data_IF_239554849204
#
_entry.id   IF_239554849204
#
_cell.length_a   1.000
_cell.length_b   1.000
_cell.length_c   1.000
_cell.angle_alpha   90.00
_cell.angle_beta   90.00
_cell.angle_gamma   90.00
#
_symmetry.space_group_name_H-M   'P 1'
#
loop_
_entity.id
_entity.type
_entity.pdbx_description
1 polymer ?
#
# COMPACT_ATOMS: atom_id res chain seq x y z
N UNK A 1 15.00 10.61 -33.62
CA UNK A 1 14.19 11.65 -33.35
C UNK A 1 12.86 11.83 -33.05
N UNK A 2 12.48 10.56 -33.79
CA UNK A 2 10.98 10.20 -33.71
C UNK A 2 10.54 9.60 -32.50
N UNK A 3 10.98 8.78 -31.89
CA UNK A 3 10.74 8.41 -30.77
C UNK A 3 10.46 8.78 -29.35
N UNK A 4 11.01 10.60 -29.17
CA UNK A 4 10.70 11.38 -28.28
C UNK A 4 9.31 11.92 -28.66
N UNK A 5 8.86 12.23 -29.34
CA UNK A 5 7.36 12.48 -29.75
C UNK A 5 6.24 11.65 -29.60
N UNK A 6 6.81 10.53 -29.94
CA UNK A 6 5.67 9.17 -29.59
C UNK A 6 5.71 9.61 -27.88
N UNK A 7 6.51 9.36 -26.99
CA UNK A 7 6.32 9.41 -26.08
C UNK A 7 5.57 10.94 -24.97
N UNK A 8 6.00 11.92 -25.99
CA UNK A 8 5.35 13.21 -25.53
C UNK A 8 4.10 13.15 -26.18
N UNK A 9 3.51 12.42 -27.37
CA UNK A 9 2.01 12.46 -27.79
C UNK A 9 1.52 11.33 -26.61
N UNK A 10 1.98 10.32 -26.16
CA UNK A 10 1.55 9.95 -24.81
C UNK A 10 1.00 10.29 -23.30
N UNK A 11 1.76 11.61 -23.01
CA UNK A 11 1.36 11.79 -22.08
C UNK A 11 0.59 13.53 -22.27
N UNK A 12 0.59 13.54 -23.59
CA UNK A 12 -0.51 14.38 -23.70
C UNK A 12 -1.76 13.80 -23.71
N UNK A 13 -2.05 12.82 -24.14
CA UNK A 13 -3.29 12.02 -23.84
C UNK A 13 -3.99 11.52 -22.84
N UNK A 14 -3.04 11.35 -22.09
CA UNK A 14 -3.69 11.53 -20.40
C UNK A 14 -3.87 12.53 -19.73
N UNK A 15 -3.89 13.75 -20.75
CA UNK A 15 -4.55 15.08 -19.85
C UNK A 15 -5.74 15.22 -20.45
N UNK A 16 -6.56 14.61 -21.32
CA UNK A 16 -7.81 14.88 -22.01
C UNK A 16 -8.60 13.84 -21.63
N UNK A 17 -8.34 12.43 -20.75
CA UNK A 17 -9.39 12.15 -19.94
C UNK A 17 -9.88 12.32 -18.48
N UNK A 18 -9.33 13.09 -18.20
CA UNK A 18 -10.43 13.53 -16.64
C UNK A 18 -11.77 12.84 -17.09
N UNK A 19 -11.39 11.18 -16.65
CA UNK A 19 -13.15 11.00 -16.55
C UNK A 19 -13.79 11.75 -15.47
N UNK A 20 -14.63 12.36 -15.34
CA UNK A 20 -15.46 13.18 -14.54
C UNK A 20 -16.13 12.06 -13.54
N UNK A 21 -15.59 11.40 -12.88
CA UNK A 21 -16.26 10.00 -12.00
C UNK A 21 -16.35 10.94 -10.51
N UNK A 22 -15.89 11.81 -10.34
CA UNK A 22 -16.09 12.62 -9.20
C UNK A 22 -17.00 13.22 -8.92
N UNK A 23 -18.06 13.66 -10.00
CA UNK A 23 -18.96 14.44 -9.84
C UNK A 23 -20.76 14.21 -10.14
N UNK A 24 -20.88 13.08 -9.49
CA UNK A 24 -21.65 12.63 -8.46
C UNK A 24 -22.16 13.75 -6.75
N UNK A 25 -23.21 14.02 -7.43
CA UNK A 25 -24.06 14.53 -6.10
C UNK A 25 -23.86 14.45 -4.97
N UNK A 26 -22.92 14.82 -4.19
CA UNK A 26 -22.69 13.69 -2.76
C UNK A 26 -24.12 14.49 -2.08
N UNK A 27 -25.22 13.78 -1.58
CA UNK A 27 -25.77 14.18 -1.02
C UNK A 27 -25.26 14.18 0.70
N UNK A 28 -25.08 15.63 0.84
CA UNK A 28 -24.41 15.88 2.06
C UNK A 28 -25.40 15.38 3.22
N UNK A 29 -24.50 14.19 3.98
CA UNK A 29 -24.97 13.43 4.95
C UNK A 29 -24.68 14.31 6.25
N UNK A 30 -25.41 14.33 7.03
CA UNK A 30 -25.32 15.12 8.48
C UNK A 30 -24.09 15.06 8.90
N UNK A 31 -22.98 15.09 10.02
CA UNK A 31 -22.12 15.00 10.61
C UNK A 31 -22.72 13.81 11.55
N UNK A 32 -21.80 12.49 10.91
CA UNK A 32 -21.68 11.44 12.06
C UNK A 32 -20.20 11.39 12.94
N UNK A 33 -21.41 12.05 14.44
CA UNK A 33 -20.60 12.42 15.63
C UNK A 33 -19.27 10.92 15.66
N UNK A 34 -20.41 10.23 16.30
CA UNK A 34 -19.96 8.84 16.33
C UNK A 34 -18.44 7.96 15.82
N UNK A 35 -18.81 8.04 14.27
CA UNK A 35 -18.06 7.89 13.39
C UNK A 35 -16.87 8.78 13.79
N UNK A 36 -16.74 10.03 13.81
CA UNK A 36 -15.75 10.56 13.48
C UNK A 36 -15.02 10.76 14.86
N UNK A 37 -15.80 10.78 16.07
CA UNK A 37 -15.12 10.12 17.54
C UNK A 37 -13.99 8.58 17.30
N UNK A 38 -14.90 7.60 16.80
CA UNK A 38 -13.80 6.28 16.65
C UNK A 38 -12.76 6.64 15.99
N UNK A 39 -12.95 7.98 14.41
CA UNK A 39 -11.90 7.78 13.59
C UNK A 39 -11.00 8.35 14.28
N UNK A 40 -11.04 9.25 14.72
CA UNK A 40 -9.77 10.16 15.79
C UNK A 40 -9.35 9.39 17.02
N UNK A 41 -10.18 8.67 17.99
CA UNK A 41 -9.23 7.46 18.79
C UNK A 41 -8.41 6.85 18.13
N UNK A 42 -9.40 6.04 16.97
CA UNK A 42 -8.06 5.20 16.40
C UNK A 42 -6.94 5.51 15.90
N UNK A 43 -7.32 6.64 14.89
CA UNK A 43 -5.54 7.06 14.65
C UNK A 43 -4.89 7.66 15.87
N UNK A 44 -5.45 8.47 16.68
CA UNK A 44 -4.73 8.70 17.91
C UNK A 44 -3.81 7.81 18.79
N UNK A 45 -4.70 6.29 18.85
CA UNK A 45 -4.44 5.44 19.56
C UNK A 45 -3.07 4.82 18.88
N UNK A 46 -3.14 4.16 16.99
CA UNK A 46 -2.09 3.97 16.24
C UNK A 46 -0.84 5.27 16.49
N UNK A 47 -0.83 6.61 16.34
CA UNK A 47 0.49 7.15 16.44
C UNK A 47 0.89 7.34 17.80
N UNK A 48 -0.26 6.98 18.83
CA UNK A 48 0.72 6.86 20.05
C UNK A 48 1.40 5.50 20.51
N UNK A 49 1.01 4.96 20.17
CA UNK A 49 1.36 2.79 19.42
C UNK A 49 2.78 3.13 18.65
N UNK A 50 2.77 4.30 17.87
CA UNK A 50 4.26 4.04 17.04
C UNK A 50 5.15 4.79 17.79
N UNK A 51 4.68 5.93 18.13
CA UNK A 51 5.51 6.65 19.01
C UNK A 51 5.88 6.36 20.41
N UNK A 52 5.52 5.43 21.32
CA UNK A 52 5.88 4.40 22.14
C UNK A 52 7.03 3.24 21.57
N UNK A 53 6.06 2.63 20.62
CA UNK A 53 7.14 1.93 20.03
C UNK A 53 9.06 2.27 19.40
N UNK A 54 8.75 3.78 18.82
CA UNK A 54 10.01 4.03 17.80
C UNK A 54 11.20 4.57 19.42
N UNK A 55 10.45 5.01 20.85
CA UNK A 55 11.11 4.65 21.41
C UNK A 55 12.59 3.94 22.18
N UNK A 56 11.85 2.84 21.77
CA UNK A 56 12.51 1.57 22.01
C UNK A 56 13.52 0.76 20.73
N UNK A 57 13.17 1.12 19.77
CA UNK A 57 14.53 1.10 18.18
C UNK A 57 15.85 1.56 18.49
N UNK A 58 16.65 0.77 19.02
CA UNK A 58 18.38 1.34 19.09
C UNK A 58 19.30 0.97 18.16
N UNK A 59 18.99 -0.49 17.49
CA UNK A 59 19.64 -0.78 16.59
C UNK A 59 18.94 -1.27 14.86
N UNK A 60 19.90 -1.34 14.30
CA UNK A 60 19.12 -1.41 12.83
C UNK A 60 18.31 -2.86 13.24
N UNK A 61 18.97 -4.60 14.12
CA UNK A 61 18.22 -5.37 14.06
C UNK A 61 16.70 -4.67 15.01
N UNK A 62 17.00 -4.28 15.49
CA UNK A 62 15.69 -3.61 16.53
C UNK A 62 14.55 -3.17 15.22
N UNK A 63 15.06 -2.58 14.77
CA UNK A 63 14.07 -1.64 13.45
C UNK A 63 13.57 -2.72 12.13
N UNK A 64 14.54 -3.15 11.69
CA UNK A 64 14.09 -4.45 11.06
C UNK A 64 13.44 -6.20 11.54
N UNK A 65 13.49 -6.24 12.34
CA UNK A 65 13.00 -7.71 13.54
C UNK A 65 12.79 -7.73 14.64
N UNK A 66 12.81 -6.28 15.02
CA UNK A 66 12.27 -5.93 16.14
C UNK A 66 12.93 -6.99 17.23
N UNK A 67 14.34 -7.00 17.02
CA UNK A 67 15.39 -8.06 17.67
C UNK A 67 14.94 -8.99 17.63
N UNK A 68 14.35 -10.06 16.87
CA UNK A 68 13.33 -11.48 17.08
C UNK A 68 12.61 -11.63 17.72
N UNK A 69 12.15 -10.61 18.23
CA UNK A 69 10.84 -10.65 19.72
C UNK A 69 9.01 -11.37 19.19
N UNK A 70 9.44 -11.36 17.73
CA UNK A 70 7.95 -10.99 17.35
C UNK A 70 7.50 -12.32 17.32
N UNK A 71 6.44 -12.92 17.14
CA UNK A 71 6.03 -14.52 17.63
C UNK A 71 5.46 -14.48 16.05
N UNK A 72 5.22 -15.53 15.47
CA UNK A 72 4.31 -15.51 14.48
C UNK A 72 3.10 -15.39 14.21
N UNK A 73 2.26 -15.39 15.25
CA UNK A 73 0.93 -14.99 15.25
C UNK A 73 1.11 -13.81 15.22
N UNK A 74 1.86 -13.04 15.76
CA UNK A 74 1.56 -11.37 15.35
C UNK A 74 2.79 -11.08 14.17
N UNK A 75 3.50 -11.81 14.00
CA UNK A 75 4.21 -11.49 12.32
C UNK A 75 2.51 -11.20 11.42
N UNK A 76 2.04 -12.80 11.32
CA UNK A 76 0.98 -12.98 10.65
C UNK A 76 -0.40 -11.72 10.54
N UNK A 77 -0.45 -11.00 12.12
CA UNK A 77 -0.96 -10.45 12.04
C UNK A 77 -0.53 -8.90 11.37
N UNK A 78 0.53 -8.75 11.68
CA UNK A 78 1.36 -7.63 11.02
C UNK A 78 0.94 -7.36 9.22
N UNK A 79 1.81 -8.79 8.61
CA UNK A 79 1.58 -8.68 7.38
C UNK A 79 0.15 -9.04 7.16
N UNK A 80 -0.93 -9.22 7.95
CA UNK A 80 -2.82 -9.38 7.21
C UNK A 80 -3.18 -7.60 6.68
N UNK A 81 -2.22 -7.15 8.14
CA UNK A 81 -2.73 -5.51 8.60
C UNK A 81 -2.00 -4.70 6.97
N UNK A 82 -0.81 -5.06 6.50
CA UNK A 82 0.00 -4.53 5.79
C UNK A 82 -0.45 -4.48 4.42
N UNK A 83 -1.23 -5.93 4.10
CA UNK A 83 -2.14 -6.48 2.93
C UNK A 83 -3.48 -5.70 2.81
N UNK A 84 -3.89 -5.30 3.70
CA UNK A 84 -5.51 -4.28 3.74
C UNK A 84 -4.83 -3.02 3.10
N UNK A 85 -5.03 -2.36 1.93
CA UNK A 85 -5.09 -1.43 1.55
C UNK A 85 -6.61 -0.46 1.04
N UNK A 86 -6.63 0.63 0.46
CA UNK A 86 -7.79 1.58 -0.48
C UNK A 86 -8.14 0.59 -1.44
N UNK A 87 -6.79 0.16 -1.77
CA UNK A 87 -7.02 -0.51 -3.12
C UNK A 87 -7.66 -2.35 -3.27
N UNK A 88 -7.32 -2.64 -1.87
CA UNK A 88 -8.25 -4.08 -1.37
C UNK A 88 -9.64 -3.99 -1.68
N UNK A 89 -9.63 -2.61 -0.42
CA UNK A 89 -11.10 -2.63 -0.15
C UNK A 89 -12.16 -2.00 -1.43
N UNK A 90 -11.56 -0.38 -1.60
CA UNK A 90 -12.90 0.26 -2.34
C UNK A 90 -12.66 -0.38 -4.23
N UNK A 91 -11.17 -1.00 -3.97
CA UNK A 91 -10.82 -2.13 -5.73
C UNK A 91 -12.25 -2.94 -5.88
N UNK A 92 -11.20 -3.89 -4.79
CA UNK A 92 -12.55 -5.14 -4.95
C UNK A 92 -14.45 -5.04 -4.97
N UNK A 93 -14.38 -4.31 -4.08
CA UNK A 93 -15.84 -3.66 -4.01
C UNK A 93 -16.38 -2.78 -5.22
N UNK A 94 -15.89 -2.39 -5.86
CA UNK A 94 -16.05 -1.63 -6.93
C UNK A 94 -16.20 -2.67 -8.27
N UNK A 95 -14.90 -3.49 -8.19
CA UNK A 95 -14.92 -4.49 -8.75
C UNK A 95 -16.26 -5.15 -8.80
N UNK A 96 -16.83 -6.21 -7.95
CA UNK A 96 -17.91 -7.02 -7.58
C UNK A 96 -19.32 -6.20 -7.99
N UNK A 97 -19.01 -4.39 -7.37
CA UNK A 97 -20.29 -4.17 -7.74
C UNK A 97 -20.55 -3.49 -8.95
N UNK A 98 -19.67 -3.69 -10.22
CA UNK A 98 -19.97 -3.60 -11.67
C UNK A 98 -19.62 -4.79 -12.36
N UNK A 99 -18.97 -5.82 -11.89
CA UNK A 99 -19.16 -6.92 -12.40
C UNK A 99 -19.62 -8.25 -11.59
N UNK A 100 -20.62 -8.13 -10.77
CA UNK A 100 -21.16 -9.02 -10.01
C UNK A 100 -20.28 -10.29 -9.19
N UNK A 101 -21.04 -11.43 -8.82
CA UNK A 101 -20.50 -12.83 -8.75
C UNK A 101 -18.95 -12.88 -9.04
N UNK A 102 -19.14 -12.13 -10.53
CA UNK A 102 -17.80 -13.02 -11.86
C UNK A 102 -16.34 -12.04 -10.89
N UNK A 103 -16.56 -10.56 -10.48
CA UNK A 103 -16.27 -9.85 -9.58
C UNK A 103 -15.17 -10.78 -8.55
N UNK A 104 -15.64 -11.59 -7.81
CA UNK A 104 -15.17 -12.34 -6.34
C UNK A 104 -13.89 -13.02 -7.23
N UNK A 105 -14.01 -13.75 -8.04
CA UNK A 105 -12.78 -14.71 -8.36
C UNK A 105 -11.48 -13.46 -8.64
N UNK A 106 -11.59 -12.47 -8.52
CA UNK A 106 -10.39 -11.60 -8.55
C UNK A 106 -9.78 -11.40 -6.89
N UNK A 107 -10.93 -11.16 -6.23
CA UNK A 107 -10.10 -11.53 -4.68
C UNK A 107 -10.14 -12.77 -4.53
N UNK A 108 -10.14 -13.76 -4.53
CA UNK A 108 -9.50 -15.04 -4.63
C UNK A 108 -8.14 -15.07 -5.21
N UNK A 109 -7.57 -14.73 -6.10
CA UNK A 109 -6.31 -14.15 -6.79
C UNK A 109 -5.65 -13.64 -6.05
N UNK A 110 -6.08 -12.51 -5.28
CA UNK A 110 -5.16 -11.21 -4.60
C UNK A 110 -4.79 -12.53 -3.03
N UNK A 111 -6.14 -12.87 -2.85
CA UNK A 111 -5.61 -13.51 -1.49
C UNK A 111 -5.05 -14.38 -1.88
N UNK A 112 -4.46 -15.16 -2.29
CA UNK A 112 -3.40 -16.67 -3.02
C UNK A 112 -2.47 -16.61 -3.23
N UNK A 113 -1.98 -14.98 -3.69
CA UNK A 113 -0.96 -14.49 -3.77
C UNK A 113 0.29 -14.44 -3.05
N UNK A 114 -0.75 -13.74 -2.00
CA UNK A 114 0.10 -13.40 -0.23
C UNK A 114 1.01 -14.75 0.04
N UNK A 115 0.22 -15.96 0.31
CA UNK A 115 1.18 -17.48 0.67
C UNK A 115 2.17 -17.75 -0.44
N UNK A 116 1.86 -17.29 -1.69
CA UNK A 116 2.91 -17.39 -2.36
C UNK A 116 3.84 -17.28 -2.50
N UNK A 117 4.00 -15.59 -2.33
CA UNK A 117 4.95 -14.78 -2.14
C UNK A 117 6.08 -14.85 -0.93
N UNK A 118 4.91 -15.31 0.46
CA UNK A 118 5.24 -15.57 1.23
C UNK A 118 6.58 -16.28 1.49
N UNK A 119 6.26 -17.78 0.79
CA UNK A 119 6.92 -18.86 1.00
C UNK A 119 8.41 -18.44 -0.35
N UNK A 120 7.56 -18.74 -1.69
CA UNK A 120 8.71 -18.11 -2.56
C UNK A 120 9.58 -17.41 -2.39
N UNK A 121 9.09 -16.55 -1.57
CA UNK A 121 10.39 -15.29 -1.44
C UNK A 121 10.79 -14.72 -0.30
N UNK A 122 9.88 -14.39 0.53
CA UNK A 122 10.52 -14.41 1.68
C UNK A 122 11.20 -14.97 3.06
N UNK A 123 10.42 -16.19 2.50
CA UNK A 123 11.35 -17.08 3.58
C UNK A 123 12.98 -17.28 2.81
N UNK A 124 13.08 -17.29 1.26
CA UNK A 124 14.24 -17.29 0.69
C UNK A 124 15.41 -15.61 0.82
N UNK A 125 14.49 -15.11 1.01
CA UNK A 125 15.08 -13.73 1.54
C UNK A 125 15.40 -13.94 3.34
N UNK A 126 14.87 -14.27 4.20
CA UNK A 126 15.25 -14.62 5.80
C UNK A 126 16.28 -15.34 5.77
N UNK A 127 16.75 -16.54 5.08
CA UNK A 127 17.40 -17.28 4.68
C UNK A 127 19.16 -16.63 4.61
N UNK A 128 18.91 -15.73 3.49
CA UNK A 128 20.38 -14.75 3.30
C UNK A 128 20.67 -13.61 4.50
N UNK A 129 20.39 -13.39 5.70
CA UNK A 129 20.17 -12.37 6.89
C UNK A 129 20.86 -11.24 6.34
N UNK A 130 19.99 -10.69 5.06
CA UNK A 130 19.86 -8.98 4.64
C UNK A 130 18.50 -8.33 4.81
N UNK A 131 18.22 -7.90 5.42
CA UNK A 131 17.60 -6.55 5.53
C UNK A 131 16.48 -6.06 4.80
N UNK A 132 17.06 -5.92 3.63
CA UNK A 132 16.33 -5.41 2.33
C UNK A 132 16.76 -6.55 1.23
N UNK A 133 15.70 -6.03 0.13
CA UNK A 133 15.42 -6.68 -1.20
C UNK A 133 16.78 -6.25 -1.86
N UNK A 134 17.21 -4.94 -1.76
CA UNK A 134 18.50 -4.45 -2.47
C UNK A 134 19.56 -4.97 -1.96
N UNK A 135 19.63 -5.11 -0.58
CA UNK A 135 20.90 -5.66 -0.39
C UNK A 135 21.11 -7.26 -0.48
N UNK A 136 20.15 -8.05 -0.78
CA UNK A 136 19.61 -9.16 -1.09
C UNK A 136 20.55 -9.33 -3.05
N UNK A 137 19.77 -8.50 -3.61
CA UNK A 137 19.89 -8.77 -5.11
C UNK A 137 21.55 -8.62 -5.15
N UNK A 138 22.16 -7.54 -4.57
CA UNK A 138 23.35 -6.82 -4.70
C UNK A 138 24.01 -7.87 -4.21
N UNK A 139 23.77 -9.29 -3.65
CA UNK A 139 24.86 -9.68 -3.13
C UNK A 139 25.47 -11.04 -4.85
N UNK A 140 24.58 -10.99 -5.67
CA UNK A 140 24.85 -11.86 -6.67
C UNK A 140 25.36 -10.80 -7.52
N UNK A 141 24.99 -9.53 -7.70
CA UNK A 141 25.24 -8.69 -8.90
C UNK A 141 25.90 -7.23 -8.75
N UNK A 142 26.03 -6.33 -9.12
CA UNK A 142 26.64 -5.23 -9.07
C UNK A 142 26.06 -4.12 -7.90
N UNK A 143 26.40 -3.53 -6.85
CA UNK A 143 25.85 -2.89 -5.48
C UNK A 143 25.27 -1.73 -6.12
N UNK A 144 25.91 -0.42 -6.55
CA UNK A 144 26.19 0.67 -7.00
C UNK A 144 24.47 0.85 -7.93
N UNK A 145 24.83 -0.39 -9.24
CA UNK A 145 23.61 -0.38 -10.26
C UNK A 145 22.44 -0.49 -9.63
N UNK A 146 22.09 -1.87 -8.70
CA UNK A 146 21.00 -2.20 -8.11
C UNK A 146 20.50 -2.01 -6.95
N UNK A 147 21.27 -1.16 -6.52
CA UNK A 147 20.86 -0.04 -5.17
C UNK A 147 20.14 0.92 -5.75
N UNK A 148 20.31 1.83 -7.09
CA UNK A 148 19.98 3.21 -7.37
C UNK A 148 18.66 2.52 -8.09
N UNK A 149 18.79 1.44 -8.71
CA UNK A 149 17.63 0.83 -9.71
C UNK A 149 16.13 0.42 -8.49
N UNK A 150 16.74 -0.32 -7.10
CA UNK A 150 15.90 -0.47 -6.72
C UNK A 150 15.14 0.70 -5.65
N UNK A 151 15.82 1.31 -5.28
CA UNK A 151 15.20 3.01 -4.85
C UNK A 151 14.86 3.58 -5.75
N UNK A 152 15.13 4.26 -6.77
CA UNK A 152 13.98 4.58 -7.80
C UNK A 152 12.92 4.20 -8.49
N UNK A 153 12.91 2.42 -8.29
CA UNK A 153 11.84 1.92 -8.86
C UNK A 153 10.97 1.66 -7.74
N UNK A 154 11.21 1.45 -6.64
CA UNK A 154 10.66 1.48 -4.96
C UNK A 154 10.05 2.84 -4.69
N UNK A 155 10.70 4.23 -5.56
CA UNK A 155 9.77 5.66 -5.02
C UNK A 155 8.51 5.41 -6.28
N UNK A 156 8.99 5.32 -7.49
CA UNK A 156 8.07 5.41 -8.54
C UNK A 156 7.01 4.62 -7.88
N UNK A 157 7.28 3.30 -7.83
CA UNK A 157 5.90 2.40 -7.25
C UNK A 157 4.97 3.29 -6.13
N UNK A 158 6.02 3.60 -5.05
CA UNK A 158 5.47 4.45 -4.01
C UNK A 158 4.39 5.42 -4.25
N UNK A 159 4.99 6.49 -5.19
CA UNK A 159 4.05 7.37 -5.35
C UNK A 159 3.31 7.30 -6.42
N UNK A 160 3.04 6.29 -7.11
CA UNK A 160 1.76 5.97 -7.79
C UNK A 160 0.55 5.08 -6.57
N UNK A 161 0.85 4.54 -6.12
CA UNK A 161 0.41 3.46 -4.78
C UNK A 161 -0.36 4.80 -3.96
N UNK A 162 0.63 5.63 -3.80
CA UNK A 162 0.30 6.88 -2.39
C UNK A 162 -1.16 7.54 -3.27
N UNK A 163 -0.98 8.24 -4.87
CA UNK A 163 -2.09 8.38 -5.06
C UNK A 163 -3.36 7.85 -5.17
N UNK A 164 -3.44 6.83 -5.39
CA UNK A 164 -4.55 6.04 -5.50
C UNK A 164 -5.41 5.69 -3.89
N UNK A 165 -4.14 5.89 -3.20
CA UNK A 165 -4.60 5.95 -1.39
C UNK A 165 -5.08 7.35 -0.69
N UNK A 166 -4.31 8.11 -1.60
CA UNK A 166 -4.84 9.27 -0.75
C UNK A 166 -6.49 9.57 -1.61
N UNK A 167 -6.79 9.28 -2.79
CA UNK A 167 -8.24 9.14 -3.45
C UNK A 167 -8.69 8.51 -2.31
N UNK A 168 -9.00 7.53 -1.78
CA UNK A 168 -9.01 6.40 -1.26
C UNK A 168 -9.65 6.81 0.12
N UNK A 169 -8.48 7.45 0.30
CA UNK A 169 -8.58 8.45 2.03
C UNK A 169 -9.43 9.80 1.51
N UNK A 170 -9.72 10.22 0.89
CA UNK A 170 -10.50 11.42 0.86
C UNK A 170 -11.90 11.24 0.79
N UNK A 171 -12.37 9.67 -0.22
CA UNK A 171 -13.59 9.45 -0.71
C UNK A 171 -14.00 9.27 1.35
N UNK A 172 -13.49 8.27 2.23
CA UNK A 172 -13.87 8.29 3.58
C UNK A 172 -13.82 9.50 4.13
N UNK A 173 -12.99 10.71 4.33
CA UNK A 173 -13.47 11.94 4.64
C UNK A 173 -14.74 12.54 4.10
N UNK A 174 -14.78 12.46 3.24
CA UNK A 174 -15.74 13.36 2.68
C UNK A 174 -17.42 12.50 3.13
N UNK A 175 -17.39 10.96 3.16
CA UNK A 175 -18.60 10.66 3.96
C UNK A 175 -18.29 10.81 5.36
N UNK A 176 -17.38 10.68 5.90
CA UNK A 176 -17.86 10.93 7.37
C UNK A 176 -18.05 12.14 8.07
N UNK A 177 -17.87 13.44 7.37
CA UNK A 177 -17.35 14.53 7.58
C UNK A 177 -18.87 15.19 6.21
N UNK A 178 -19.31 14.72 5.79
CA UNK A 178 -20.44 15.16 5.25
C UNK A 178 -19.99 16.34 4.06
N UNK A 179 -19.20 16.44 3.57
CA UNK A 179 -18.04 16.91 2.71
C UNK A 179 -18.53 17.01 1.07
#
# INVERSE_FOLDING_TARGET
MKPLLSAAALLMLSGLTYADTISGEVHRQPLNIQAIMMFVLFVGATLYITYWASKRTRSRQDYYTAGGRITGLQNGLAIAGDFMSAASFLGISALVYTSGYDGLIYSIGFLIGWPIILFLIAERLRNLGRYTFADVVSYRLKQKPIRTLSACGSLVVVALYLIAQMVGAGKLIQLLFGL
#
